data_IF_151624704662
#
_entry.id   IF_151624704662
#
_cell.length_a   1.000
_cell.length_b   1.000
_cell.length_c   1.000
_cell.angle_alpha   90.00
_cell.angle_beta   90.00
_cell.angle_gamma   90.00
#
_symmetry.space_group_name_H-M   'P 1'
#
loop_
_entity.id
_entity.type
_entity.pdbx_description
1 polymer ?
#
# COMPACT_ATOMS: atom_id res chain seq x y z
N UNK A 1 -1.97 6.34 -21.31
CA UNK A 1 -1.08 7.48 -20.75
C UNK A 1 -2.64 8.59 -20.98
N UNK A 2 -2.40 9.18 -19.29
CA UNK A 2 -3.74 9.95 -18.53
C UNK A 2 -3.68 11.20 -19.79
N UNK A 3 -5.17 11.07 -19.73
CA UNK A 3 -5.61 12.70 -20.81
C UNK A 3 -5.83 13.68 -20.48
N UNK A 4 -5.67 14.23 -19.37
CA UNK A 4 -6.04 15.55 -18.40
C UNK A 4 -4.98 16.31 -18.33
N UNK A 5 -5.80 17.24 -18.56
CA UNK A 5 -4.59 18.90 -18.76
C UNK A 5 -3.67 19.15 -17.77
N UNK A 6 -2.32 19.10 -17.65
CA UNK A 6 -1.59 19.64 -16.94
C UNK A 6 -0.97 17.98 -16.09
N UNK A 7 -1.49 17.06 -16.01
CA UNK A 7 -1.21 15.77 -15.57
C UNK A 7 0.23 15.56 -15.43
N UNK A 8 0.78 16.04 -16.04
CA UNK A 8 2.48 15.37 -16.11
C UNK A 8 2.90 16.68 -15.18
N UNK A 9 2.22 17.41 -14.42
CA UNK A 9 2.68 18.43 -13.58
C UNK A 9 2.61 17.62 -12.02
N UNK A 10 1.49 16.99 -11.50
CA UNK A 10 1.56 16.53 -10.91
C UNK A 10 2.21 14.93 -10.13
N UNK A 11 2.49 14.49 -11.77
CA UNK A 11 3.14 13.33 -11.82
C UNK A 11 4.23 12.61 -12.48
N UNK A 12 5.32 13.98 -12.34
CA UNK A 12 6.70 14.23 -12.61
C UNK A 12 7.60 13.37 -11.89
N UNK A 13 7.25 12.99 -10.52
CA UNK A 13 7.99 12.11 -9.79
C UNK A 13 7.90 10.98 -9.76
N UNK A 14 6.68 10.44 -10.82
CA UNK A 14 6.68 8.91 -10.47
C UNK A 14 7.49 8.28 -11.05
N UNK A 15 8.13 7.33 -10.12
CA UNK A 15 9.29 6.29 -10.37
C UNK A 15 8.13 4.82 -11.25
N UNK A 16 9.01 4.95 -12.62
CA UNK A 16 8.37 3.95 -13.53
C UNK A 16 9.57 2.99 -12.82
N UNK A 17 8.70 1.33 -12.33
CA UNK A 17 9.62 0.40 -11.74
C UNK A 17 9.44 -0.39 -13.59
N UNK A 18 10.69 -0.24 -14.16
CA UNK A 18 10.77 -0.87 -15.67
C UNK A 18 10.54 -2.70 -15.23
N UNK A 19 9.46 -3.06 -15.83
CA UNK A 19 9.23 -5.07 -15.68
C UNK A 19 9.67 -5.21 -16.79
N UNK A 20 10.64 -6.43 -16.54
CA UNK A 20 11.17 -7.18 -18.29
C UNK A 20 9.95 -7.32 -19.00
N UNK A 21 9.25 -7.89 -18.86
CA UNK A 21 8.01 -8.20 -19.37
C UNK A 21 6.84 -7.13 -19.63
N UNK A 22 7.24 -6.45 -20.18
CA UNK A 22 6.01 -4.83 -20.34
C UNK A 22 4.24 -5.70 -20.78
N UNK A 23 3.98 -6.84 -20.77
CA UNK A 23 2.76 -7.11 -21.61
C UNK A 23 1.80 -7.50 -20.33
N UNK A 24 2.50 -7.74 -19.09
CA UNK A 24 2.43 -8.11 -17.59
C UNK A 24 2.99 -6.99 -17.05
N UNK A 25 3.43 -5.69 -16.78
CA UNK A 25 3.87 -4.90 -16.11
C UNK A 25 2.93 -4.50 -15.39
N UNK A 26 3.12 -4.72 -13.89
CA UNK A 26 2.63 -4.34 -13.14
C UNK A 26 2.82 -2.75 -12.42
N UNK A 27 1.59 -1.54 -12.72
CA UNK A 27 1.89 0.04 -12.98
C UNK A 27 1.85 -0.21 -11.14
N UNK A 28 3.32 0.06 -10.57
CA UNK A 28 2.68 0.55 -8.93
C UNK A 28 2.45 2.00 -9.12
N UNK A 29 1.49 2.83 -8.36
CA UNK A 29 1.27 3.76 -8.51
C UNK A 29 1.61 4.49 -7.11
N UNK A 30 2.30 4.88 -6.69
CA UNK A 30 2.90 6.05 -5.91
C UNK A 30 3.15 7.51 -5.95
N UNK A 31 2.50 8.52 -5.24
CA UNK A 31 2.55 9.78 -5.61
C UNK A 31 3.73 10.33 -4.15
N UNK A 32 4.71 11.23 -5.41
CA UNK A 32 5.50 11.76 -3.96
C UNK A 32 4.77 13.40 -3.95
N UNK A 33 5.30 14.46 -2.92
CA UNK A 33 4.62 15.26 -2.32
C UNK A 33 3.70 15.27 -0.98
N UNK A 34 3.13 15.90 -0.87
CA UNK A 34 2.50 16.36 0.44
C UNK A 34 0.94 15.15 0.57
N UNK A 35 0.69 14.11 1.72
CA UNK A 35 0.00 13.25 1.59
C UNK A 35 0.51 11.94 1.43
N UNK A 36 1.39 11.94 0.58
CA UNK A 36 1.50 10.59 -0.35
C UNK A 36 0.75 10.09 -0.92
N UNK A 37 1.02 8.65 -0.71
CA UNK A 37 -0.01 7.57 -1.18
C UNK A 37 -1.33 7.89 -0.56
N UNK A 38 -1.89 8.59 0.46
CA UNK A 38 -3.05 8.60 1.08
C UNK A 38 -3.75 9.31 0.10
N UNK A 39 -3.31 10.42 -0.78
CA UNK A 39 -3.59 11.22 -1.44
C UNK A 39 -4.41 11.09 -2.62
N UNK A 40 -3.95 9.65 -3.35
CA UNK A 40 -4.43 8.95 -4.33
C UNK A 40 -5.09 7.49 -4.23
N UNK A 41 -5.15 6.83 -2.64
CA UNK A 41 -5.66 5.56 -2.57
C UNK A 41 -6.95 5.83 -2.52
N UNK A 42 -7.83 4.69 -2.66
CA UNK A 42 -9.28 4.49 -2.24
C UNK A 42 -10.78 4.79 -1.87
N UNK A 43 -9.53 5.17 -0.39
CA UNK A 43 -10.30 4.92 0.65
C UNK A 43 -10.71 3.68 1.23
N UNK A 44 -10.19 2.69 1.00
CA UNK A 44 -10.45 1.23 1.87
C UNK A 44 -9.81 1.32 3.17
N UNK A 45 -10.84 0.90 4.44
CA UNK A 45 -9.84 1.69 5.32
C UNK A 45 -10.68 0.54 6.46
N UNK A 46 -10.31 -1.05 6.24
CA UNK A 46 -10.20 -2.35 7.08
C UNK A 46 -9.26 -2.01 8.10
N UNK A 47 -9.79 -3.07 9.56
CA UNK A 47 -8.85 -3.21 10.55
C UNK A 47 -8.43 -4.99 10.18
N UNK A 48 -7.29 -5.22 10.41
CA UNK A 48 -6.71 -6.23 10.73
C UNK A 48 -7.66 -7.07 12.00
N UNK A 49 -7.65 -8.49 11.81
CA UNK A 49 -8.09 -9.22 12.51
C UNK A 49 -6.50 -9.72 13.63
N UNK A 50 -7.34 -10.35 14.80
CA UNK A 50 -6.93 -10.57 15.98
C UNK A 50 -5.44 -11.63 15.27
N UNK A 51 -5.96 -12.85 14.24
CA UNK A 51 -4.99 -13.91 14.18
C UNK A 51 -3.91 -13.26 13.57
N UNK A 52 -4.13 -12.04 12.53
CA UNK A 52 -3.04 -11.43 11.62
C UNK A 52 -1.91 -11.10 12.69
N UNK A 53 -2.18 -10.89 14.24
CA UNK A 53 -1.21 -10.29 14.78
C UNK A 53 -0.38 -11.76 15.24
N UNK A 54 -0.69 -12.94 15.15
CA UNK A 54 -0.03 -14.04 15.89
C UNK A 54 0.15 -15.02 14.60
N UNK A 55 0.26 -15.03 13.38
CA UNK A 55 0.49 -16.04 12.75
C UNK A 55 1.73 -16.86 12.79
N UNK A 56 3.06 -17.28 13.20
CA UNK A 56 3.65 -17.77 13.44
C UNK A 56 2.53 -18.75 14.60
N UNK A 57 2.24 -18.22 15.53
CA UNK A 57 1.54 -19.36 16.49
C UNK A 57 -0.03 -19.89 15.97
N UNK A 58 -0.36 -18.75 15.29
CA UNK A 58 -1.55 -19.76 14.72
C UNK A 58 -1.46 -20.36 13.08
N UNK A 59 -0.54 -20.30 12.61
CA UNK A 59 -0.46 -20.77 11.70
C UNK A 59 1.54 -21.22 10.58
N UNK A 60 2.39 -21.19 12.13
CA UNK A 60 3.18 -21.56 11.48
C UNK A 60 4.15 -20.79 10.79
N UNK A 61 3.57 -19.38 10.26
CA UNK A 61 4.67 -18.88 9.65
C UNK A 61 4.54 -17.30 9.86
N UNK A 62 5.52 -16.84 9.49
CA UNK A 62 5.81 -15.20 9.76
C UNK A 62 6.45 -14.89 10.67
N UNK A 63 6.15 -13.90 11.41
CA UNK A 63 6.64 -13.57 12.75
C UNK A 63 5.23 -13.39 13.54
N UNK A 64 4.77 -13.66 14.78
CA UNK A 64 4.03 -12.67 16.15
C UNK A 64 4.30 -11.45 16.44
N UNK A 65 3.45 -10.44 16.46
CA UNK A 65 3.46 -9.52 16.27
C UNK A 65 4.06 -8.87 17.83
N UNK A 66 4.74 -8.17 18.17
CA UNK A 66 5.17 -7.59 19.71
C UNK A 66 3.84 -7.50 20.40
N UNK A 67 2.92 -7.28 20.49
CA UNK A 67 1.53 -6.77 20.87
C UNK A 67 0.40 -7.28 19.98
N UNK A 68 -0.55 -7.63 20.83
CA UNK A 68 -2.03 -8.15 20.69
C UNK A 68 -2.87 -7.23 19.88
N UNK A 69 -4.21 -7.84 19.08
CA UNK A 69 -4.81 -6.64 18.87
C UNK A 69 -5.99 -5.82 19.45
N UNK A 70 -5.98 -6.09 21.04
CA UNK A 70 -6.38 -5.17 22.06
C UNK A 70 -5.84 -4.09 22.46
N UNK A 71 -4.63 -4.36 21.84
CA UNK A 71 -3.44 -3.01 22.08
C UNK A 71 -3.94 -1.44 21.23
N UNK A 72 -3.87 -2.00 19.83
CA UNK A 72 -4.55 -0.91 18.61
C UNK A 72 -5.81 -1.04 19.00
N UNK A 73 -6.70 -1.72 19.34
CA UNK A 73 -8.43 -2.03 19.01
C UNK A 73 -9.23 -0.41 19.35
N UNK A 74 -8.56 0.30 20.84
CA UNK A 74 -8.56 1.44 20.90
C UNK A 74 -8.46 3.23 19.69
N UNK A 75 -7.84 2.54 19.35
CA UNK A 75 -6.73 3.29 17.87
C UNK A 75 -7.67 2.78 16.14
#
# INVERSE_FOLDING_TARGET
>A
KNTWNNADKYFDDLVTIENEHHSFAFHYNMKYGLGGSGAVWSGASWRHTPEDFATQSHFGYGRDWPFAYETLAPY
#
